data_IF_263575917719
#
_entry.id   IF_263575917719
#
_cell.length_a   1.000
_cell.length_b   1.000
_cell.length_c   1.000
_cell.angle_alpha   90.00
_cell.angle_beta   90.00
_cell.angle_gamma   90.00
#
_symmetry.space_group_name_H-M   'P 1'
#
loop_
_entity.id
_entity.type
_entity.pdbx_description
1 polymer ?
#
# COMPACT_ATOMS: atom_id res chain seq x y z
N UNK A 1 20.14 43.56 -39.02
CA UNK A 1 19.97 45.04 -39.00
C UNK A 1 18.66 45.58 -38.87
N UNK A 2 18.30 46.61 -38.46
CA UNK A 2 17.25 47.56 -38.23
C UNK A 2 16.49 46.96 -37.05
N UNK A 3 15.88 47.39 -36.36
CA UNK A 3 15.69 48.82 -35.52
C UNK A 3 14.45 49.43 -36.26
N UNK A 4 13.80 49.76 -35.70
CA UNK A 4 12.65 50.78 -34.82
C UNK A 4 11.11 51.06 -34.76
N UNK A 5 11.00 51.28 -33.01
CA UNK A 5 9.93 51.72 -32.55
C UNK A 5 8.62 52.24 -32.82
N UNK A 6 7.29 51.81 -32.07
CA UNK A 6 6.80 52.80 -31.21
C UNK A 6 5.56 53.24 -31.94
N UNK A 7 4.61 53.37 -31.17
CA UNK A 7 3.49 53.85 -31.37
C UNK A 7 2.29 53.86 -29.88
N UNK A 8 1.83 54.33 -29.08
CA UNK A 8 1.13 54.41 -27.83
C UNK A 8 -0.48 54.56 -28.60
N UNK A 9 -1.05 54.09 -27.50
CA UNK A 9 -2.29 54.33 -27.83
C UNK A 9 -3.32 54.06 -26.34
N UNK A 10 -3.31 55.39 -25.59
CA UNK A 10 -4.04 55.23 -24.42
C UNK A 10 -5.55 54.59 -24.78
N UNK A 11 -5.86 53.74 -23.71
CA UNK A 11 -7.41 53.51 -23.56
C UNK A 11 -7.76 53.46 -21.90
N UNK A 12 -7.98 54.59 -21.37
CA UNK A 12 -8.98 54.64 -20.30
C UNK A 12 -9.68 53.70 -20.10
N UNK A 13 -9.74 52.70 -19.06
CA UNK A 13 -11.16 52.17 -18.87
C UNK A 13 -11.10 52.41 -17.50
N UNK A 14 -12.06 53.09 -16.70
CA UNK A 14 -12.55 53.42 -15.90
C UNK A 14 -12.85 52.47 -14.94
N UNK A 15 -12.03 52.49 -13.60
CA UNK A 15 -12.51 51.59 -12.44
C UNK A 15 -13.97 51.45 -12.06
N UNK A 16 -15.08 50.96 -12.27
CA UNK A 16 -15.77 50.18 -11.40
C UNK A 16 -15.57 49.39 -9.94
N UNK A 17 -15.41 50.14 -9.11
CA UNK A 17 -15.48 49.64 -7.88
C UNK A 17 -16.84 49.38 -7.65
N UNK A 18 -17.17 48.17 -7.45
CA UNK A 18 -18.58 47.62 -6.76
C UNK A 18 -18.28 47.04 -5.88
N UNK A 19 -18.81 47.89 -4.42
CA UNK A 19 -18.54 48.27 -3.31
C UNK A 19 -19.71 46.99 -2.59
N UNK A 20 -18.98 45.80 -2.06
CA UNK A 20 -19.96 45.06 -1.45
C UNK A 20 -19.80 45.33 0.03
N UNK A 21 -20.42 46.08 0.90
CA UNK A 21 -20.67 46.35 2.30
C UNK A 21 -21.22 46.01 3.05
N UNK A 22 -21.46 45.27 3.54
CA UNK A 22 -21.99 45.25 5.04
C UNK A 22 -23.22 43.83 5.03
N UNK A 23 -22.70 42.60 6.01
CA UNK A 23 -23.45 42.12 7.26
C UNK A 23 -24.64 41.33 6.59
N UNK A 24 -24.41 39.98 7.23
CA UNK A 24 -25.34 39.31 8.10
C UNK A 24 -24.63 38.04 8.64
N UNK A 25 -24.84 37.62 9.89
CA UNK A 25 -24.27 36.86 11.15
C UNK A 25 -25.24 35.64 10.57
N UNK A 26 -24.24 34.56 10.18
CA UNK A 26 -25.15 33.11 9.72
C UNK A 26 -24.27 31.98 10.54
N UNK A 27 -24.85 31.86 11.71
CA UNK A 27 -23.71 30.77 12.85
C UNK A 27 -24.29 29.47 11.81
N UNK A 28 -23.78 29.40 10.36
CA UNK A 28 -24.02 27.36 10.17
C UNK A 28 -23.24 26.74 10.97
N UNK A 29 -24.55 26.03 11.66
CA UNK A 29 -23.68 24.69 12.57
C UNK A 29 -23.36 23.63 11.17
N UNK A 30 -21.70 23.91 11.17
CA UNK A 30 -21.16 22.71 10.23
C UNK A 30 -21.25 21.30 10.37
N UNK A 31 -22.16 20.30 10.56
CA UNK A 31 -22.36 19.34 11.48
C UNK A 31 -21.57 18.45 9.73
N UNK A 32 -19.93 18.33 10.48
CA UNK A 32 -18.85 17.10 9.81
C UNK A 32 -20.43 15.81 9.25
N UNK A 33 -20.88 16.14 8.52
CA UNK A 33 -21.29 14.74 7.67
C UNK A 33 -20.40 14.11 7.20
N UNK A 34 -20.13 13.09 7.77
CA UNK A 34 -19.38 11.78 8.35
C UNK A 34 -19.37 11.63 6.76
N UNK A 35 -18.88 11.44 5.70
CA UNK A 35 -19.00 10.86 4.41
C UNK A 35 -19.32 9.61 4.33
N UNK A 36 -19.96 8.44 3.53
CA UNK A 36 -20.49 7.10 3.91
C UNK A 36 -19.50 6.20 3.81
N UNK A 37 -19.14 5.00 4.69
CA UNK A 37 -18.53 4.49 4.07
C UNK A 37 -18.51 4.05 2.56
N UNK A 38 -17.16 3.51 1.73
CA UNK A 38 -16.89 3.20 0.51
C UNK A 38 -17.60 2.41 0.44
N UNK A 39 -18.40 2.09 -0.88
CA UNK A 39 -19.08 1.17 -1.10
C UNK A 39 -17.85 -0.13 -1.13
N UNK A 40 -18.99 -1.42 -1.30
CA UNK A 40 -18.02 -2.65 -1.76
C UNK A 40 -16.82 -2.80 -2.26
N UNK A 41 -17.19 -2.36 -3.25
CA UNK A 41 -16.14 -2.27 -4.50
C UNK A 41 -14.94 -0.96 -4.14
N UNK A 42 -14.98 -0.47 -3.32
CA UNK A 42 -13.76 0.42 -2.57
C UNK A 42 -12.93 -0.15 -1.54
N UNK A 43 -13.32 -1.29 -0.77
CA UNK A 43 -13.05 -1.62 0.33
C UNK A 43 -11.93 -2.61 -0.16
N UNK A 44 -10.50 -2.09 0.62
CA UNK A 44 -9.46 -2.95 0.52
C UNK A 44 -9.44 -4.56 1.10
N UNK A 45 -9.45 -5.53 0.23
CA UNK A 45 -9.59 -6.96 1.19
C UNK A 45 -8.22 -7.36 1.44
N UNK A 46 -8.45 -8.13 2.56
CA UNK A 46 -7.22 -9.46 2.84
C UNK A 46 -7.10 -10.66 1.54
N UNK A 47 -6.12 -10.60 1.12
CA UNK A 47 -5.86 -11.88 0.13
C UNK A 47 -5.31 -12.86 0.73
N UNK A 48 -6.34 -13.96 0.32
CA UNK A 48 -6.30 -15.78 1.16
C UNK A 48 -4.39 -15.98 1.73
N UNK A 49 -3.76 -15.93 0.58
CA UNK A 49 -2.42 -16.23 0.87
C UNK A 49 -1.33 -15.09 0.99
N UNK A 50 -1.62 -14.23 1.75
CA UNK A 50 -0.65 -12.76 2.06
C UNK A 50 0.71 -13.70 2.75
N UNK A 51 0.54 -15.06 3.37
CA UNK A 51 1.37 -15.42 4.22
C UNK A 51 2.55 -16.42 3.64
N UNK A 52 1.68 -16.03 2.11
CA UNK A 52 2.97 -16.67 1.14
C UNK A 52 3.87 -15.81 0.40
N UNK A 53 3.85 -14.50 1.13
CA UNK A 53 4.49 -13.59 0.16
C UNK A 53 5.62 -13.51 0.95
N UNK A 54 6.32 -12.38 0.20
CA UNK A 54 7.89 -12.06 0.87
C UNK A 54 7.43 -11.64 2.49
N UNK A 55 7.77 -12.10 3.34
CA UNK A 55 7.88 -11.32 4.69
C UNK A 55 9.42 -10.80 4.73
N UNK A 56 9.21 -9.04 4.11
CA UNK A 56 10.59 -8.76 3.68
C UNK A 56 10.87 -7.44 5.15
N UNK A 57 10.44 -8.00 5.74
CA UNK A 57 10.91 -7.05 7.01
C UNK A 57 9.56 -7.28 8.33
N UNK A 58 10.12 -7.44 9.37
CA UNK A 58 9.89 -7.69 10.71
C UNK A 58 10.57 -6.30 11.91
N UNK A 59 9.62 -5.61 12.38
CA UNK A 59 9.60 -4.80 13.62
C UNK A 59 9.43 -4.83 15.13
N UNK A 60 10.17 -4.75 16.16
CA UNK A 60 10.06 -5.01 17.25
C UNK A 60 9.62 -3.82 17.89
N UNK A 61 9.02 -3.51 18.78
CA UNK A 61 8.97 -2.37 19.55
C UNK A 61 7.92 -2.73 21.05
N UNK A 62 9.07 -2.59 21.95
CA UNK A 62 8.69 -3.17 23.58
C UNK A 62 8.08 -4.51 23.23
N UNK A 63 6.81 -5.37 23.40
CA UNK A 63 6.11 -6.87 23.61
C UNK A 63 5.54 -6.77 22.31
N UNK A 64 5.38 -5.83 21.10
CA UNK A 64 4.93 -6.17 20.20
C UNK A 64 6.46 -6.46 19.09
N UNK A 65 5.45 -7.26 17.96
CA UNK A 65 6.61 -7.76 16.85
C UNK A 65 5.75 -7.42 15.73
N UNK A 66 5.88 -6.94 14.56
CA UNK A 66 5.19 -6.52 13.53
C UNK A 66 5.97 -7.76 12.50
N UNK A 67 5.20 -8.04 11.84
CA UNK A 67 5.61 -8.78 10.59
C UNK A 67 4.79 -8.10 9.10
N UNK A 68 5.73 -7.87 8.26
CA UNK A 68 5.39 -7.61 7.03
C UNK A 68 5.61 -8.17 5.72
N UNK A 69 4.53 -8.47 5.06
CA UNK A 69 4.74 -8.94 3.91
C UNK A 69 3.78 -8.23 2.28
N UNK A 70 4.45 -8.44 1.08
CA UNK A 70 4.32 -8.05 -0.06
C UNK A 70 4.17 -9.25 -1.06
N UNK A 71 3.88 -8.85 -2.54
CA UNK A 71 4.68 -9.68 -3.56
C UNK A 71 5.87 -9.31 -3.72
N UNK A 72 6.40 -10.55 -4.55
CA UNK A 72 7.72 -10.42 -4.86
C UNK A 72 8.16 -9.53 -5.84
N UNK A 73 6.85 -9.14 -7.18
CA UNK A 73 6.72 -8.58 -7.60
C UNK A 73 6.90 -7.32 -7.35
N UNK A 74 6.34 -6.77 -6.66
CA UNK A 74 6.47 -5.40 -5.92
C UNK A 74 8.00 -5.15 -5.36
N UNK A 75 8.98 -6.49 -4.75
CA UNK A 75 10.04 -6.17 -3.98
C UNK A 75 11.04 -5.69 -5.43
N UNK A 76 10.63 -6.59 -6.11
CA UNK A 76 11.86 -6.82 -7.72
C UNK A 76 10.78 -5.20 -8.68
N UNK A 77 9.92 -4.48 -8.38
CA UNK A 77 9.72 -3.35 -9.21
C UNK A 77 10.31 -2.16 -8.42
N UNK A 78 10.43 -2.10 -7.05
CA UNK A 78 10.90 -1.46 -5.99
C UNK A 78 12.76 -1.01 -6.11
N UNK A 79 13.15 -2.62 -6.45
CA UNK A 79 14.62 -2.66 -6.47
C UNK A 79 15.46 -2.27 -8.00
N UNK A 80 14.10 -2.36 -8.62
CA UNK A 80 14.53 -1.44 -10.60
C UNK A 80 14.84 -0.26 -10.04
N UNK A 81 14.12 0.45 -9.00
CA UNK A 81 13.65 2.26 -9.25
C UNK A 81 12.31 2.63 -9.71
N UNK A 82 11.39 1.52 -10.11
CA UNK A 82 10.37 1.45 -10.60
C UNK A 82 9.45 2.18 -9.72
N UNK A 83 8.61 2.54 -9.50
CA UNK A 83 7.31 3.17 -8.69
C UNK A 83 6.68 1.63 -7.74
N UNK A 84 5.72 1.42 -7.13
CA UNK A 84 4.73 0.56 -6.81
C UNK A 84 3.72 0.11 -7.59
N UNK A 85 3.61 -1.01 -8.30
CA UNK A 85 2.51 -1.45 -9.19
C UNK A 85 1.46 -1.51 -8.85
N UNK A 86 0.74 -1.14 -9.12
CA UNK A 86 -1.14 -0.72 -9.38
C UNK A 86 -1.11 -2.66 -9.20
N UNK A 87 -2.26 -3.01 -8.32
CA UNK A 87 -2.21 -3.96 -7.55
C UNK A 87 -0.98 -4.31 -6.37
N UNK A 88 0.27 -3.64 -5.87
CA UNK A 88 0.51 -3.66 -4.66
C UNK A 88 -0.36 -3.96 -3.45
N UNK A 89 0.03 -5.12 -3.11
CA UNK A 89 -0.85 -5.16 -1.32
C UNK A 89 0.49 -5.31 -0.73
N UNK A 90 0.42 -4.68 0.48
CA UNK A 90 0.88 -4.75 1.84
C UNK A 90 0.33 -5.25 2.76
N UNK A 91 0.90 -6.41 3.90
CA UNK A 91 -0.02 -6.99 4.50
C UNK A 91 0.88 -6.90 5.92
N UNK A 92 0.20 -6.11 6.88
CA UNK A 92 0.95 -6.52 8.58
C UNK A 92 0.11 -7.22 9.17
N UNK A 93 0.97 -8.22 9.58
CA UNK A 93 0.52 -8.77 11.09
C UNK A 93 0.60 -7.94 12.65
N UNK A 94 0.65 -7.88 13.00
CA UNK A 94 0.84 -7.35 14.54
C UNK A 94 0.17 -8.63 15.55
N UNK A 95 1.63 -8.81 16.13
CA UNK A 95 1.67 -9.60 17.31
C UNK A 95 1.81 -8.78 18.85
N UNK A 96 1.44 -9.10 19.97
CA UNK A 96 1.78 -8.35 21.36
C UNK A 96 1.85 -9.80 22.17
N UNK A 97 2.75 -10.03 23.04
CA UNK A 97 2.73 -10.94 23.84
C UNK A 97 2.69 -12.08 23.20
N UNK A 98 3.36 -12.30 21.94
CA UNK A 98 3.38 -13.58 21.04
C UNK A 98 2.20 -13.91 20.74
N UNK A 99 1.19 -13.05 20.58
CA UNK A 99 -0.16 -13.52 20.05
C UNK A 99 -0.74 -12.59 19.15
N UNK A 100 -1.48 -12.69 17.97
CA UNK A 100 -1.75 -11.96 16.88
C UNK A 100 -2.60 -11.17 17.69
N UNK A 101 -2.65 -9.90 16.91
CA UNK A 101 -3.77 -8.90 17.62
C UNK A 101 -4.54 -8.20 16.66
N UNK A 102 -3.79 -7.68 15.65
CA UNK A 102 -4.32 -6.88 14.34
C UNK A 102 -3.69 -7.32 13.32
N UNK A 103 -4.38 -7.02 12.17
CA UNK A 103 -3.97 -7.32 11.19
C UNK A 103 -4.36 -6.22 9.74
N UNK A 104 -3.47 -5.37 9.70
CA UNK A 104 -3.51 -4.03 8.39
C UNK A 104 -3.27 -4.50 6.96
N UNK A 105 -4.08 -3.70 5.88
CA UNK A 105 -3.53 -4.37 4.86
C UNK A 105 -3.81 -2.70 3.95
N UNK A 106 -2.86 -2.55 3.30
CA UNK A 106 -2.82 -0.95 2.62
C UNK A 106 -2.27 -1.96 1.10
N UNK A 107 -3.31 -1.25 -0.05
CA UNK A 107 -3.07 -1.83 -1.21
C UNK A 107 -3.74 -0.38 -2.07
N UNK A 108 -2.53 -0.85 -3.09
CA UNK A 108 -2.41 0.33 -4.43
C UNK A 108 -2.89 -0.03 -5.68
N UNK A 109 -4.08 1.00 -6.03
CA UNK A 109 -4.44 0.89 -7.36
C UNK A 109 -5.25 2.14 -8.16
N UNK A 110 -4.60 1.98 -9.65
CA UNK A 110 -4.21 3.02 -10.69
C UNK A 110 -5.64 3.48 -10.64
N UNK A 111 -6.23 4.88 -9.89
CA UNK A 111 -7.54 5.62 -10.27
C UNK A 111 -8.46 5.78 -8.97
N UNK A 112 -7.60 5.16 -7.91
CA UNK A 112 -8.30 5.52 -6.23
C UNK A 112 -7.80 6.61 -5.52
N UNK A 113 -6.39 7.75 -6.54
CA UNK A 113 -6.66 8.84 -6.41
C UNK A 113 -7.91 9.65 -6.62
N UNK A 114 -8.50 10.40 -5.45
CA UNK A 114 -9.32 11.26 -5.67
C UNK A 114 -8.42 12.39 -6.43
N UNK A 115 -8.96 12.91 -7.43
CA UNK A 115 -7.88 14.03 -8.19
C UNK A 115 -8.45 15.51 -7.78
N UNK A 116 -9.10 15.64 -6.73
CA UNK A 116 -9.87 16.74 -5.84
C UNK A 116 -8.96 17.19 -4.63
N UNK A 117 -8.70 15.90 -4.23
CA UNK A 117 -7.94 15.56 -2.80
C UNK A 117 -6.71 14.43 -3.30
N UNK A 118 -5.57 14.97 -3.50
CA UNK A 118 -5.16 14.15 -3.79
C UNK A 118 -4.06 13.87 -2.63
N UNK A 119 -3.80 14.47 -1.38
CA UNK A 119 -3.24 14.26 -0.37
C UNK A 119 -4.58 13.51 0.39
N UNK A 120 -5.65 13.43 0.30
CA UNK A 120 -6.28 12.76 1.33
C UNK A 120 -6.43 11.46 0.55
N UNK A 121 -5.47 10.86 -0.63
CA UNK A 121 -5.94 9.59 -1.39
C UNK A 121 -4.48 8.39 -0.98
N UNK A 122 -4.26 9.77 -0.36
CA UNK A 122 -2.47 8.81 -0.43
C UNK A 122 -1.77 8.22 -2.02
N UNK A 123 -1.89 9.00 -2.90
CA UNK A 123 -1.68 8.81 -4.08
C UNK A 123 -1.56 7.03 -4.45
N UNK A 124 -3.25 7.43 -4.68
CA UNK A 124 -3.81 5.88 -4.61
C UNK A 124 -4.26 4.59 -4.11
N UNK A 125 -3.22 4.87 -2.15
CA UNK A 125 -3.42 4.15 -1.25
C UNK A 125 -4.63 3.85 -0.87
N UNK A 126 -5.14 2.61 -0.36
CA UNK A 126 -6.80 2.80 0.41
C UNK A 126 -5.80 1.73 1.48
N UNK A 127 -6.76 1.62 2.53
CA UNK A 127 -6.36 0.96 3.92
C UNK A 127 -7.80 0.26 4.81
N UNK A 128 -7.42 -0.75 4.99
CA UNK A 128 -8.57 -1.82 5.62
C UNK A 128 -7.51 -2.19 7.35
N UNK A 129 -8.44 -2.23 8.02
CA UNK A 129 -8.15 -3.59 9.09
C UNK A 129 -8.99 -4.77 9.54
N UNK A 130 -8.04 -5.43 9.95
CA UNK A 130 -8.96 -6.97 9.92
C UNK A 130 -8.89 -7.53 11.49
N UNK A 131 -9.66 -7.65 12.27
CA UNK A 131 -9.25 -8.67 13.51
C UNK A 131 -8.54 -9.92 13.07
N UNK A 132 -8.54 -10.37 14.01
CA UNK A 132 -7.90 -11.84 13.98
C UNK A 132 -8.31 -13.32 14.03
N UNK A 133 -9.95 -13.39 13.87
CA UNK A 133 -10.54 -13.64 12.88
C UNK A 133 -10.82 -13.72 11.10
N UNK A 134 -10.17 -12.91 10.16
CA UNK A 134 -9.71 -12.30 9.18
C UNK A 134 -10.98 -11.54 8.77
N UNK A 135 -11.76 -11.05 9.75
CA UNK A 135 -12.63 -10.72 9.45
C UNK A 135 -12.89 -8.94 9.68
N UNK A 136 -13.43 -7.82 8.76
CA UNK A 136 -13.59 -6.66 8.68
C UNK A 136 -13.66 -5.74 10.09
N UNK A 137 -12.24 -5.17 10.81
CA UNK A 137 -12.64 -4.66 12.28
C UNK A 137 -13.35 -3.24 12.02
N UNK A 138 -14.89 -3.77 11.46
CA UNK A 138 -15.53 -1.70 11.85
C UNK A 138 -15.44 -1.13 12.78
N UNK A 139 -14.69 -1.65 13.64
CA UNK A 139 -14.70 -0.33 15.37
C UNK A 139 -13.26 0.40 14.88
N UNK A 140 -12.41 0.02 13.27
CA UNK A 140 -10.88 0.96 13.58
C UNK A 140 -11.40 2.05 12.42
N UNK A 141 -10.72 2.83 13.33
CA UNK A 141 -10.98 4.72 12.32
C UNK A 141 -9.76 4.46 11.13
N UNK A 142 -9.97 4.09 9.80
CA UNK A 142 -9.43 4.34 8.54
C UNK A 142 -8.77 5.61 8.32
N UNK A 143 -9.26 6.91 8.75
CA UNK A 143 -8.48 7.99 8.36
C UNK A 143 -7.22 7.77 9.28
N UNK A 144 -7.67 7.58 9.83
CA UNK A 144 -6.25 7.62 11.02
C UNK A 144 -4.75 6.89 10.05
N UNK A 145 -4.94 6.05 9.94
CA UNK A 145 -4.08 5.28 8.39
C UNK A 145 -3.86 6.14 7.80
N UNK A 146 -4.68 6.89 6.66
CA UNK A 146 -4.80 7.71 5.48
C UNK A 146 -3.67 9.25 6.67
N UNK A 147 -4.08 9.61 7.55
CA UNK A 147 -3.21 11.04 8.38
C UNK A 147 -1.46 10.26 8.44
N UNK A 148 -1.61 9.42 9.26
CA UNK A 148 -0.63 8.75 9.99
C UNK A 148 0.72 8.62 8.57
N UNK A 149 0.22 7.57 7.42
CA UNK A 149 1.13 7.52 6.35
C UNK A 149 1.20 8.50 5.34
N UNK A 150 0.46 9.58 5.70
CA UNK A 150 0.43 11.42 4.64
C UNK A 150 1.74 11.65 4.95
N UNK A 151 2.49 11.44 6.13
CA UNK A 151 4.16 12.30 6.65
C UNK A 151 5.33 11.70 5.84
N UNK A 152 4.97 10.08 4.73
CA UNK A 152 5.37 9.49 4.14
C UNK A 152 5.40 9.71 2.70
N UNK A 153 4.56 10.58 2.22
CA UNK A 153 4.79 11.27 1.00
C UNK A 153 5.80 10.81 0.15
N UNK A 154 6.92 11.20 0.27
CA UNK A 154 8.01 10.80 -0.14
C UNK A 154 8.73 9.55 -0.90
N UNK A 155 8.13 8.54 -0.13
CA UNK A 155 8.14 7.35 0.32
C UNK A 155 7.12 6.46 -0.82
N UNK A 156 6.57 7.39 -1.32
CA UNK A 156 4.95 6.85 -1.55
C UNK A 156 4.11 6.93 -0.44
N UNK A 157 3.87 6.90 1.12
CA UNK A 157 3.18 7.23 2.06
C UNK A 157 3.27 5.64 2.35
N UNK A 158 4.36 4.54 2.35
CA UNK A 158 5.16 3.67 2.86
C UNK A 158 6.08 4.04 3.64
N UNK A 159 6.11 3.89 5.14
CA UNK A 159 7.05 3.57 6.44
C UNK A 159 8.27 2.81 5.84
N UNK A 160 8.09 1.39 5.36
CA UNK A 160 8.73 0.57 5.04
C UNK A 160 9.35 0.60 3.97
N UNK A 161 9.60 1.99 3.06
CA UNK A 161 9.98 1.42 1.80
C UNK A 161 11.51 1.18 1.75
N UNK A 162 12.24 1.86 2.10
CA UNK A 162 13.72 1.24 1.86
C UNK A 162 13.79 -0.35 2.30
N UNK A 163 12.83 -0.79 3.22
CA UNK A 163 12.92 -2.35 3.22
C UNK A 163 12.86 -3.36 2.73
N UNK A 164 11.95 -2.51 1.65
CA UNK A 164 11.65 -3.28 0.82
C UNK A 164 13.00 -3.42 -0.82
N UNK A 165 13.12 -2.05 -0.36
CA UNK A 165 14.66 -1.56 -1.81
C UNK A 165 15.54 -2.49 -1.46
N UNK A 166 15.94 -2.53 -0.42
CA UNK A 166 17.43 -3.35 0.58
C UNK A 166 17.15 -4.58 0.49
N UNK A 167 15.67 -5.27 0.59
CA UNK A 167 15.65 -6.51 0.77
C UNK A 167 16.59 -7.62 -0.56
N UNK A 168 16.70 -8.36 0.07
CA UNK A 168 17.69 -9.68 -0.88
C UNK A 168 16.60 -10.68 -0.85
N UNK A 169 16.26 -10.85 -2.31
CA UNK A 169 15.40 -11.78 -3.34
C UNK A 169 15.68 -13.14 -2.41
N UNK A 170 17.53 -13.20 -2.19
CA UNK A 170 17.80 -14.79 -1.68
C UNK A 170 17.06 -15.23 -0.52
N UNK A 171 17.51 -14.21 0.41
CA UNK A 171 16.48 -14.42 1.50
C UNK A 171 15.34 -15.46 1.64
N UNK A 172 14.57 -14.54 0.49
CA UNK A 172 12.59 -15.39 0.37
C UNK A 172 12.87 -16.91 -0.34
N UNK A 173 13.99 -16.54 -0.78
CA UNK A 173 14.27 -17.74 -1.29
C UNK A 173 14.77 -19.03 -0.53
N UNK A 174 15.43 -18.86 0.04
CA UNK A 174 15.77 -19.80 1.96
C UNK A 174 14.79 -19.89 2.58
N UNK A 175 13.54 -18.97 2.28
CA UNK A 175 12.67 -19.39 3.34
C UNK A 175 11.68 -20.47 2.81
N UNK A 176 11.44 -20.05 1.20
CA UNK A 176 10.36 -20.91 0.36
C UNK A 176 11.04 -22.60 0.28
N UNK A 177 12.34 -22.69 0.19
CA UNK A 177 13.07 -24.00 0.25
C UNK A 177 12.93 -24.91 1.40
N UNK A 178 12.78 -24.07 2.53
CA UNK A 178 13.12 -24.32 4.09
C UNK A 178 11.57 -24.75 4.42
N UNK A 179 10.68 -23.89 3.59
CA UNK A 179 9.47 -24.62 3.72
C UNK A 179 8.82 -25.56 3.31
N UNK A 180 9.48 -26.07 2.09
CA UNK A 180 9.25 -27.22 1.10
C UNK A 180 9.72 -28.04 2.14
N UNK A 181 10.92 -28.04 2.08
CA UNK A 181 11.61 -29.16 3.40
C UNK A 181 10.98 -29.92 4.46
N UNK A 182 10.74 -28.78 5.15
CA UNK A 182 9.89 -28.45 6.82
C UNK A 182 8.42 -29.41 6.34
N UNK A 183 7.65 -29.06 5.07
CA UNK A 183 6.23 -29.57 5.19
C UNK A 183 6.56 -30.91 4.89
N UNK A 184 7.43 -31.91 4.13
CA UNK A 184 7.83 -33.10 3.92
C UNK A 184 8.81 -34.01 5.04
N UNK A 185 8.99 -32.88 5.52
CA UNK A 185 10.50 -33.46 7.00
C UNK A 185 9.35 -34.14 7.87
N UNK A 186 8.79 -35.42 7.10
CA UNK A 186 7.74 -36.65 8.72
C UNK A 186 6.82 -37.22 7.84
N UNK A 187 6.97 -36.98 6.38
CA UNK A 187 5.60 -37.72 5.52
C UNK A 187 6.22 -39.17 5.24
N UNK A 188 6.04 -40.41 5.20
CA UNK A 188 6.54 -41.66 4.74
C UNK A 188 5.95 -41.18 3.31
N UNK A 189 6.44 -40.81 2.48
CA UNK A 189 6.39 -41.01 1.08
C UNK A 189 6.79 -42.32 -0.16
N UNK A 190 6.35 -42.77 -0.19
CA UNK A 190 6.39 -43.96 -1.12
C UNK A 190 7.29 -43.49 -2.48
N UNK A 191 8.50 -44.34 -3.24
CA UNK A 191 9.34 -44.11 -4.00
C UNK A 191 8.61 -43.20 -5.20
N UNK A 192 7.28 -43.92 -5.60
CA UNK A 192 6.66 -43.35 -6.89
C UNK A 192 6.21 -41.49 -6.44
N UNK A 193 5.68 -41.36 -5.21
CA UNK A 193 5.74 -40.07 -4.62
C UNK A 193 6.75 -39.20 -4.92
N UNK A 194 8.00 -39.53 -4.22
CA UNK A 194 9.07 -38.90 -4.55
C UNK A 194 9.68 -38.95 -5.99
N UNK A 195 9.31 -39.69 -7.11
CA UNK A 195 9.90 -39.19 -8.17
C UNK A 195 9.37 -38.08 -8.98
N UNK A 196 7.60 -38.16 -8.41
CA UNK A 196 6.74 -37.50 -9.04
C UNK A 196 6.70 -36.06 -8.62
N UNK A 197 7.51 -35.85 -7.18
CA UNK A 197 7.77 -34.78 -6.58
C UNK A 197 9.14 -34.15 -7.05
N UNK A 198 10.40 -35.08 -7.65
CA UNK A 198 11.33 -34.31 -7.96
C UNK A 198 11.00 -34.62 -9.67
N UNK A 199 10.22 -34.56 -10.57
CA UNK A 199 10.19 -34.10 -11.42
C UNK A 199 9.30 -33.22 -11.53
N UNK A 200 8.57 -32.76 -10.55
CA UNK A 200 7.62 -31.22 -10.35
C UNK A 200 8.66 -29.74 -9.80
N UNK A 201 9.76 -30.73 -9.26
CA UNK A 201 10.64 -29.69 -8.80
C UNK A 201 11.60 -29.40 -10.01
N UNK A 202 12.35 -30.46 -11.23
CA UNK A 202 13.03 -30.60 -12.46
C UNK A 202 12.46 -29.32 -13.42
N UNK A 203 10.93 -29.39 -13.38
CA UNK A 203 9.83 -28.62 -13.87
C UNK A 203 9.47 -26.96 -13.54
N UNK A 204 9.76 -27.25 -12.39
CA UNK A 204 9.74 -25.47 -11.69
C UNK A 204 11.25 -25.11 -11.76
N UNK A 205 12.36 -25.73 -11.80
CA UNK A 205 13.91 -25.40 -12.27
C UNK A 205 14.02 -24.92 -13.83
N UNK A 206 13.13 -25.71 -14.91
CA UNK A 206 13.77 -25.33 -16.05
C UNK A 206 12.75 -24.05 -16.66
N UNK A 207 11.64 -23.70 -15.71
CA UNK A 207 11.02 -22.49 -16.30
C UNK A 207 11.42 -20.74 -15.76
N UNK A 208 12.60 -21.05 -14.98
CA UNK A 208 13.34 -20.05 -14.32
C UNK A 208 14.44 -19.34 -15.05
N UNK A 209 14.98 -20.73 -16.14
CA UNK A 209 15.98 -19.98 -17.11
C UNK A 209 15.47 -20.07 -18.48
N UNK A 210 14.36 -19.78 -18.78
CA UNK A 210 14.15 -19.82 -19.90
C UNK A 210 13.00 -18.00 -20.49
#
# INVERSE_FOLDING_TARGET
MKKLLLLAFGLVTAFTFSACGSNNNDMTNSTRQAEPPGTDSEQVKLPENYDKGVLYTTVTRGNAKELLYTSRETIEALKTGKPFPSGTVLTLEIYRDGKLSDIFVSEKRTGWADQNSPKKSNGNWRYQAFTTDKSVNTKRNIESCISCHGSQERDDFVYTYDEMKSFKLEDFKASIDNRTESRFAGIPLDDSKVNALKDYMATLSSEKTS
#
